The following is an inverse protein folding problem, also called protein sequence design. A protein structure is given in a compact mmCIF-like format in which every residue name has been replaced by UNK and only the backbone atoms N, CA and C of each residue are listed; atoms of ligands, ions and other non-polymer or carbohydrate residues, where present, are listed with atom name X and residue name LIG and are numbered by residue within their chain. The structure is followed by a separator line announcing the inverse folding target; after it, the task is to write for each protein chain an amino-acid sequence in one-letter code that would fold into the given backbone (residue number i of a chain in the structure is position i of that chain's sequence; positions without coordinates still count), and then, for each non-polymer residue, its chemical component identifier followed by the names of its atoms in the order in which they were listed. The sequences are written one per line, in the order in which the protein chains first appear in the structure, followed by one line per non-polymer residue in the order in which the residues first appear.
data_IF_081131142868
#
_entry.id   IF_081131142868
#
_cell.length_a   1.000
_cell.length_b   1.000
_cell.length_c   1.000
_cell.angle_alpha   90.00
_cell.angle_beta   90.00
_cell.angle_gamma   90.00
#
_symmetry.space_group_name_H-M   'P 1'
#
loop_
_entity.id
_entity.type
_entity.pdbx_description
1 polymer ?
#
# COMPACT_ATOMS: atom_id res chain seq x y z
N UNK A 1 0.30 17.31 6.75
CA UNK A 1 0.98 17.06 4.96
C UNK A 1 0.39 16.00 4.23
N UNK A 2 0.19 16.72 2.85
CA UNK A 2 -0.72 15.94 2.02
C UNK A 2 0.33 15.73 0.77
N UNK A 3 -0.11 14.01 0.14
CA UNK A 3 0.74 13.49 -0.61
C UNK A 3 0.13 14.00 -2.07
N UNK A 4 1.01 13.44 -2.96
CA UNK A 4 0.36 13.37 -4.51
C UNK A 4 1.55 12.68 -5.36
N UNK A 5 0.46 11.68 -5.83
CA UNK A 5 1.01 11.32 -6.95
C UNK A 5 0.82 10.87 -8.30
N UNK A 6 1.44 11.29 -9.42
CA UNK A 6 0.87 12.05 -10.64
C UNK A 6 1.92 10.99 -11.81
N UNK A 7 0.91 10.51 -12.79
CA UNK A 7 2.06 10.24 -13.88
C UNK A 7 1.71 10.99 -15.10
N UNK A 8 3.08 11.55 -15.58
CA UNK A 8 2.82 12.27 -16.92
C UNK A 8 4.03 11.18 -17.72
N UNK A 9 2.92 10.13 -18.51
CA UNK A 9 3.75 9.56 -19.18
C UNK A 9 3.60 9.00 -20.87
N UNK A 10 2.78 10.27 -21.43
CA UNK A 10 2.73 9.62 -23.00
C UNK A 10 1.42 10.43 -23.74
N UNK A 11 1.88 11.56 -24.41
CA UNK A 11 0.96 12.78 -24.67
C UNK A 11 -0.31 12.36 -25.80
N UNK A 12 -0.07 11.14 -25.79
CA UNK A 12 -0.97 10.37 -26.85
C UNK A 12 -2.41 9.31 -25.59
N UNK A 13 -2.13 9.32 -24.49
CA UNK A 13 -2.84 8.27 -23.56
C UNK A 13 -3.66 9.18 -22.42
N UNK A 14 -4.80 8.81 -22.37
CA UNK A 14 -5.78 9.46 -21.52
C UNK A 14 -5.50 9.67 -20.04
N UNK A 15 -5.68 10.71 -19.70
CA UNK A 15 -5.44 11.07 -17.95
C UNK A 15 -6.13 10.11 -17.77
N UNK A 16 -7.50 9.37 -17.76
CA UNK A 16 -8.03 8.49 -17.03
C UNK A 16 -7.30 7.06 -16.84
N UNK A 17 -6.67 6.30 -17.97
CA UNK A 17 -5.53 5.49 -17.64
C UNK A 17 -4.18 5.62 -17.13
N UNK A 18 -3.76 6.92 -17.18
CA UNK A 18 -2.64 7.51 -16.35
C UNK A 18 -3.22 7.36 -14.69
N UNK A 19 -4.07 7.33 -14.50
CA UNK A 19 -4.90 7.58 -12.93
C UNK A 19 -5.65 6.37 -12.72
N UNK A 20 -5.64 5.63 -13.61
CA UNK A 20 -5.91 3.62 -13.40
C UNK A 20 -4.46 3.10 -13.23
N UNK A 21 -3.87 3.59 -13.85
CA UNK A 21 -2.11 2.67 -13.36
C UNK A 21 -1.51 3.19 -11.99
N UNK A 22 -1.74 4.03 -12.42
CA UNK A 22 -1.07 5.08 -10.52
C UNK A 22 -2.21 3.99 -9.79
N UNK A 23 -3.37 3.84 -9.72
CA UNK A 23 -4.13 3.68 -8.89
C UNK A 23 -3.61 1.60 -8.52
N UNK A 24 -3.59 1.40 -9.95
CA UNK A 24 -2.56 -0.16 -9.64
C UNK A 24 -1.91 -0.30 -8.95
N UNK A 25 -0.52 0.29 -9.73
CA UNK A 25 0.71 1.05 -8.93
C UNK A 25 0.65 1.18 -7.61
N UNK A 26 -0.66 1.75 -6.86
CA UNK A 26 -0.28 1.90 -5.64
C UNK A 26 -0.95 0.53 -5.17
N UNK A 27 -1.54 -0.21 -5.81
CA UNK A 27 -2.85 -1.62 -5.22
C UNK A 27 -1.22 -2.60 -5.03
N UNK A 28 -0.88 -2.59 -6.00
CA UNK A 28 1.30 -3.65 -6.31
C UNK A 28 1.94 -3.59 -4.82
N UNK A 29 1.60 -2.13 -3.88
CA UNK A 29 2.44 -2.02 -2.85
C UNK A 29 1.59 -3.05 -1.82
N UNK A 30 0.77 -2.62 -1.42
CA UNK A 30 -0.36 -3.04 -0.74
C UNK A 30 -0.22 -4.57 -0.65
N UNK A 31 -0.31 -5.01 -2.28
CA UNK A 31 -0.16 -6.83 -2.63
C UNK A 31 1.47 -7.40 -2.24
N UNK A 32 2.30 -6.32 -2.36
CA UNK A 32 3.84 -6.78 -2.07
C UNK A 32 3.31 -6.97 -0.22
N UNK A 33 3.06 -6.17 0.63
CA UNK A 33 3.36 -6.14 1.83
C UNK A 33 2.46 -7.56 2.71
N UNK A 34 0.89 -7.65 1.60
CA UNK A 34 0.22 -8.60 1.86
C UNK A 34 1.40 -10.01 2.00
N UNK A 35 2.02 -10.38 0.42
CA UNK A 35 2.36 -11.68 -0.05
C UNK A 35 3.80 -11.96 1.20
N UNK A 36 4.29 -10.23 1.63
CA UNK A 36 5.50 -10.92 2.65
C UNK A 36 4.72 -11.15 4.05
N UNK A 37 3.49 -10.53 4.47
CA UNK A 37 2.85 -11.01 5.39
C UNK A 37 2.47 -12.70 5.60
N UNK A 38 2.25 -13.19 4.53
CA UNK A 38 2.11 -14.36 4.06
C UNK A 38 2.75 -15.28 4.43
N UNK A 39 4.28 -14.86 3.65
CA UNK A 39 5.30 -15.96 3.63
C UNK A 39 6.01 -15.65 5.25
N UNK A 40 6.11 -14.87 5.87
CA UNK A 40 6.52 -14.96 7.25
C UNK A 40 5.52 -15.74 7.95
N UNK A 41 3.57 -15.76 7.93
CA UNK A 41 2.83 -16.89 8.60
C UNK A 41 3.12 -18.35 7.72
N UNK A 42 3.53 -18.73 6.91
CA UNK A 42 3.56 -19.66 6.28
C UNK A 42 5.04 -20.19 7.04
N UNK A 43 6.03 -20.03 7.42
CA UNK A 43 7.04 -20.33 7.80
C UNK A 43 7.11 -21.22 9.04
N UNK A 44 6.35 -20.77 9.76
CA UNK A 44 6.43 -21.47 11.13
C UNK A 44 5.33 -22.40 12.21
N UNK A 45 4.22 -21.75 11.44
CA UNK A 45 3.05 -21.50 12.13
C UNK A 45 1.74 -22.14 11.44
N UNK A 46 1.57 -22.69 10.20
CA UNK A 46 0.92 -22.61 9.36
C UNK A 46 0.86 -23.33 8.10
N UNK A 47 2.25 -24.68 7.93
CA UNK A 47 2.25 -25.25 6.70
C UNK A 47 1.46 -25.98 6.24
N UNK A 48 0.85 -26.89 7.81
CA UNK A 48 -0.19 -27.65 7.59
C UNK A 48 -1.71 -27.07 7.13
N UNK A 49 -1.88 -25.87 7.73
CA UNK A 49 -3.29 -24.94 7.23
C UNK A 49 -3.09 -24.65 5.46
N UNK A 50 -1.65 -24.57 5.05
CA UNK A 50 -1.68 -24.68 3.58
C UNK A 50 -1.55 -25.85 2.50
N UNK A 51 -2.00 -26.67 3.35
CA UNK A 51 -1.73 -28.13 3.02
C UNK A 51 -3.50 -28.63 2.42
N UNK A 52 -4.76 -28.04 2.96
CA UNK A 52 -5.93 -27.54 2.53
C UNK A 52 -6.31 -26.26 1.43
N UNK A 53 -6.72 -26.89 0.35
CA UNK A 53 -6.81 -26.11 -0.84
C UNK A 53 -7.86 -25.23 -0.22
N UNK A 54 -8.76 -25.46 0.02
CA UNK A 54 -10.07 -24.21 0.76
C UNK A 54 -8.94 -23.32 1.08
N UNK A 55 -8.58 -23.08 2.25
CA UNK A 55 -7.62 -22.20 2.48
C UNK A 55 -6.76 -21.66 1.91
N UNK A 56 -5.58 -22.14 0.74
CA UNK A 56 -5.41 -21.70 0.20
C UNK A 56 -6.31 -21.05 -0.58
N UNK A 57 -7.20 -21.06 -1.28
CA UNK A 57 -8.28 -20.44 -2.24
C UNK A 57 -8.92 -18.96 -1.40
N UNK A 58 -9.12 -19.00 0.15
CA UNK A 58 -9.74 -18.26 0.82
C UNK A 58 -8.83 -17.08 0.85
N UNK A 59 -7.27 -17.49 0.97
CA UNK A 59 -6.01 -16.59 0.87
C UNK A 59 -5.68 -16.04 -0.05
N UNK A 60 -5.76 -16.65 -0.95
CA UNK A 60 -5.71 -15.93 -2.53
C UNK A 60 -7.09 -15.23 -3.13
N UNK A 61 -8.01 -15.37 -2.49
CA UNK A 61 -9.38 -14.84 -2.40
C UNK A 61 -9.27 -13.03 -1.70
N UNK A 62 -8.86 -13.52 -0.34
CA UNK A 62 -8.87 -12.35 0.23
C UNK A 62 -7.43 -11.46 -0.30
N UNK A 63 -6.43 -11.76 -0.93
CA UNK A 63 -5.86 -11.36 -1.78
C UNK A 63 -6.00 -10.33 -2.76
N UNK A 64 -6.68 -10.76 -3.55
CA UNK A 64 -7.42 -10.36 -4.81
C UNK A 64 -8.74 -8.93 -4.22
N UNK A 65 -9.33 -9.78 -3.08
CA UNK A 65 -9.83 -8.71 -2.30
C UNK A 65 -9.77 -7.19 -1.94
N UNK A 66 -8.07 -7.60 -1.18
CA UNK A 66 -7.23 -6.17 -0.71
C UNK A 66 -6.96 -5.52 -1.88
N UNK A 67 -6.30 -6.11 -3.06
CA UNK A 67 -5.85 -5.53 -4.28
C UNK A 67 -6.93 -4.54 -4.92
N UNK A 68 -8.17 -5.11 -5.11
CA UNK A 68 -9.28 -4.68 -5.61
C UNK A 68 -10.08 -3.22 -4.41
N UNK A 69 -10.20 -3.33 -3.38
CA UNK A 69 -10.57 -2.43 -2.57
C UNK A 69 -9.43 -1.21 -2.42
N UNK A 70 -8.03 -1.83 -2.19
CA UNK A 70 -7.03 -0.81 -2.34
C UNK A 70 -7.07 0.01 -3.37
N UNK A 71 -7.07 -0.43 -4.62
CA UNK A 71 -6.87 0.44 -5.99
C UNK A 71 -8.15 1.08 -5.87
N UNK A 72 -9.56 0.50 -6.11
CA UNK A 72 -10.90 1.17 -5.75
C UNK A 72 -10.44 2.25 -4.82
N UNK A 73 -10.33 2.38 -3.44
CA UNK A 73 -10.27 3.16 -2.97
C UNK A 73 -9.32 4.44 -3.19
N UNK A 74 -7.81 4.28 -4.10
CA UNK A 74 -7.02 4.98 -4.89
C UNK A 74 -8.06 6.16 -5.23
N UNK A 75 -8.53 5.07 -6.48
CA UNK A 75 -9.29 5.54 -7.78
C UNK A 75 -10.38 6.27 -7.84
N UNK A 76 -11.16 6.36 -7.19
CA UNK A 76 -12.38 6.76 -5.99
C UNK A 76 -12.40 7.89 -5.24
N UNK A 77 -11.57 7.45 -4.08
CA UNK A 77 -11.57 8.51 -3.15
C UNK A 77 -10.68 10.19 -3.79
N UNK A 78 -9.45 9.26 -4.12
CA UNK A 78 -8.45 9.98 -4.20
C UNK A 78 -8.44 10.77 -5.68
N UNK A 79 -9.36 10.37 -6.23
CA UNK A 79 -9.37 11.52 -7.92
C UNK A 79 -9.54 12.62 -7.83
N UNK A 80 -9.23 13.21 -8.97
CA UNK A 80 -9.71 14.62 -9.05
C UNK A 80 -10.65 15.33 -8.56
N UNK A 81 -10.88 16.65 -8.02
CA UNK A 81 -11.83 17.44 -8.11
C UNK A 81 -11.57 18.72 -7.94
N UNK A 82 -12.64 19.82 -8.54
CA UNK A 82 -12.57 21.54 -8.77
C UNK A 82 -11.38 21.82 -7.74
N UNK A 83 -11.71 21.35 -6.59
CA UNK A 83 -10.59 22.29 -5.27
C UNK A 83 -9.76 21.52 -4.97
N UNK A 84 -9.18 20.42 -5.52
CA UNK A 84 -8.28 19.81 -5.71
C UNK A 84 -7.03 19.75 -6.49
N UNK A 85 -7.82 20.16 -8.08
CA UNK A 85 -7.27 20.81 -9.14
C UNK A 85 -6.71 22.21 -8.90
N UNK A 86 -7.42 23.02 -8.46
CA UNK A 86 -6.63 24.59 -7.79
C UNK A 86 -5.52 24.26 -6.75
N UNK A 87 -5.45 23.29 -5.51
CA UNK A 87 -4.41 23.48 -4.60
C UNK A 87 -3.01 22.42 -5.16
N UNK A 88 -3.24 21.35 -5.93
CA UNK A 88 -2.37 20.73 -6.65
C UNK A 88 -1.75 21.80 -8.19
N UNK A 89 -2.49 22.13 -8.70
CA UNK A 89 -2.19 23.09 -9.99
C UNK A 89 -1.42 23.99 -9.39
N UNK A 90 -1.84 24.96 -8.49
CA UNK A 90 -0.34 25.41 -8.24
C UNK A 90 0.90 25.24 -7.83
N UNK A 91 0.97 23.96 -7.17
CA UNK A 91 2.48 23.15 -6.64
C UNK A 91 2.66 22.61 -7.93
N UNK A 92 2.13 21.92 -8.87
CA UNK A 92 2.51 21.64 -10.16
C UNK A 92 2.74 22.31 -11.18
N UNK A 93 2.22 23.49 -11.69
CA UNK A 93 2.78 24.76 -12.14
C UNK A 93 4.13 25.33 -11.75
N UNK A 94 4.26 25.89 -10.46
CA UNK A 94 5.31 26.22 -9.50
C UNK A 94 6.93 24.93 -9.66
N UNK A 95 6.58 23.72 -9.74
CA UNK A 95 7.76 22.97 -8.91
C UNK A 95 7.72 22.08 -10.09
N UNK A 96 7.25 21.60 -11.16
CA UNK A 96 7.22 20.76 -12.26
C UNK A 96 6.92 21.34 -13.52
N UNK A 97 6.38 22.94 -13.73
CA UNK A 97 6.16 23.83 -14.67
C UNK A 97 5.29 23.18 -15.82
N UNK A 98 4.69 21.88 -15.39
CA UNK A 98 3.28 20.97 -16.06
C UNK A 98 1.83 21.46 -15.74
N UNK A 99 0.99 21.61 -16.23
CA UNK A 99 -0.43 21.72 -16.15
C UNK A 99 -1.20 20.68 -15.88
N UNK A 100 -2.19 21.01 -14.59
CA UNK A 100 -2.56 19.77 -13.84
C UNK A 100 -3.36 19.21 -14.93
N UNK A 101 -4.32 19.60 -15.61
CA UNK A 101 -5.13 19.27 -16.98
C UNK A 101 -4.37 18.21 -17.60
N UNK A 102 -3.22 18.37 -17.76
CA UNK A 102 -2.14 17.50 -18.99
C UNK A 102 -1.71 16.21 -17.85
N UNK A 103 -2.07 16.04 -16.42
CA UNK A 103 -1.92 14.61 -15.74
C UNK A 103 -3.12 13.62 -15.11
N UNK A 104 -2.35 12.52 -15.38
CA UNK A 104 -3.37 12.06 -14.21
C UNK A 104 -2.62 11.84 -12.86
N UNK A 105 -3.50 12.46 -12.02
CA UNK A 105 -3.49 12.36 -10.48
C UNK A 105 -4.37 11.63 -9.24
N UNK A 106 -3.20 11.16 -8.51
CA UNK A 106 -3.85 10.82 -7.06
C UNK A 106 -3.83 11.83 -5.93
N UNK A 107 -4.57 12.05 -5.05
CA UNK A 107 -3.63 13.11 -4.15
C UNK A 107 -5.36 12.98 -3.15
N UNK A 108 -5.29 12.75 -1.86
CA UNK A 108 -5.87 13.49 -0.92
C UNK A 108 -5.74 14.50 -0.48
N UNK A 109 -7.05 15.51 -0.09
CA UNK A 109 -7.00 16.69 0.84
C UNK A 109 -7.93 16.71 2.07
N UNK A 110 -6.73 16.63 3.42
CA UNK A 110 -7.76 16.65 4.34
C UNK A 110 -8.84 17.85 5.17
N UNK A 111 -8.32 18.85 4.70
CA UNK A 111 -9.06 20.26 4.87
C UNK A 111 -8.22 20.50 3.84
N UNK A 112 -9.71 21.65 3.36
CA UNK A 112 -9.03 22.94 2.60
C UNK A 112 -10.39 24.09 2.99
N UNK A 113 -9.67 25.13 3.04
CA UNK A 113 -10.91 26.48 3.59
C UNK A 113 -11.72 26.14 4.39
N UNK A 114 -10.84 25.19 5.97
CA UNK A 114 -12.09 24.71 6.60
C UNK A 114 -13.03 23.91 6.67
N UNK A 115 -13.22 22.91 5.06
CA UNK A 115 -14.40 22.54 5.00
C UNK A 115 -13.62 20.84 4.64
N UNK A 116 -14.11 19.94 5.19
CA UNK A 116 -13.53 18.61 5.26
C UNK A 116 -14.13 17.73 4.41
N UNK A 117 -12.96 17.01 3.80
CA UNK A 117 -12.94 16.27 2.44
C UNK A 117 -13.42 14.71 3.16
N UNK A 118 -14.61 13.98 3.58
CA UNK A 118 -14.81 13.49 4.24
C UNK A 118 -14.96 11.80 3.43
N UNK A 119 -14.91 12.16 1.65
CA UNK A 119 -14.09 11.07 0.88
C UNK A 119 -12.75 10.68 1.32
N UNK A 120 -11.61 11.69 1.25
CA UNK A 120 -10.77 11.29 0.93
C UNK A 120 -10.61 11.05 2.57
N UNK A 121 -10.67 11.66 3.87
CA UNK A 121 -10.51 10.99 5.17
C UNK A 121 -10.93 9.52 5.15
N UNK A 122 -12.05 9.19 4.47
CA UNK A 122 -12.54 7.70 4.57
C UNK A 122 -11.40 6.79 3.50
N UNK A 123 -11.11 7.23 2.64
CA UNK A 123 -10.24 6.84 1.76
C UNK A 123 -8.94 6.69 2.29
N UNK A 124 -8.08 7.31 3.68
CA UNK A 124 -7.81 7.29 3.87
C UNK A 124 -7.07 6.59 5.04
N UNK A 125 -8.45 6.42 5.92
CA UNK A 125 -8.76 5.86 6.75
C UNK A 125 -8.41 4.05 6.30
N UNK A 126 -9.05 3.72 5.22
CA UNK A 126 -9.28 2.60 5.17
C UNK A 126 -7.79 2.10 4.70
N UNK A 127 -6.78 2.92 3.71
CA UNK A 127 -5.34 2.35 3.47
C UNK A 127 -4.66 2.47 4.52
N UNK A 128 -4.36 3.25 5.70
CA UNK A 128 -3.97 3.04 6.92
C UNK A 128 -4.54 2.39 7.36
N UNK A 129 -5.55 1.26 7.66
CA UNK A 129 -6.17 0.09 8.89
C UNK A 129 -5.55 -1.42 7.61
N UNK A 130 -5.43 -0.67 6.39
CA UNK A 130 -5.15 -2.36 5.56
C UNK A 130 -3.50 -2.39 5.74
N UNK A 131 -2.81 -1.14 5.36
CA UNK A 131 -1.43 -0.75 5.49
C UNK A 131 -1.17 -1.28 6.99
N UNK A 132 -1.68 -0.54 8.27
CA UNK A 132 -1.22 -0.96 9.76
C UNK A 132 -1.59 -2.05 10.32
N UNK A 133 -2.85 -2.83 9.72
CA UNK A 133 -3.20 -4.21 9.61
C UNK A 133 -1.71 -5.26 9.17
N UNK A 134 -1.54 -5.29 8.19
CA UNK A 134 -0.44 -5.66 7.65
C UNK A 134 0.86 -5.60 8.49
N UNK A 135 0.86 -4.69 8.47
CA UNK A 135 2.28 -4.01 8.98
C UNK A 135 2.35 -4.54 10.70
N UNK A 136 1.12 -4.83 10.92
CA UNK A 136 1.04 -5.18 12.82
C UNK A 136 1.63 -6.84 12.45
N UNK A 137 0.92 -7.22 11.62
CA UNK A 137 0.92 -8.46 11.59
C UNK A 137 2.18 -9.83 11.53
N UNK A 138 3.45 -9.02 10.34
CA UNK A 138 4.97 -9.14 10.01
C UNK A 138 5.38 -8.98 10.97
N UNK A 139 5.76 -8.33 12.60
CA UNK A 139 6.07 -8.39 13.55
C UNK A 139 5.81 -9.42 14.50
N UNK A 140 4.75 -9.57 14.44
CA UNK A 140 3.73 -10.93 15.85
C UNK A 140 4.11 -11.97 15.23
N UNK A 141 3.91 -12.07 13.78
CA UNK A 141 4.77 -13.33 13.23
C UNK A 141 6.04 -13.54 13.02
N UNK A 142 6.95 -12.17 12.79
CA UNK A 142 8.81 -12.32 12.79
C UNK A 142 9.26 -12.92 14.23
N UNK A 143 8.39 -12.12 15.23
CA UNK A 143 8.71 -13.34 17.00
C UNK A 143 8.64 -14.06 17.07
N UNK A 144 7.30 -14.60 16.78
CA UNK A 144 6.77 -15.93 16.50
C UNK A 144 8.09 -16.80 15.75
N UNK A 145 8.22 -16.65 14.76
CA UNK A 145 9.08 -17.71 14.18
C UNK A 145 10.54 -17.29 14.61
N UNK A 146 11.11 -16.44 15.28
CA UNK A 146 11.74 -15.98 15.72
C UNK A 146 12.49 -17.14 17.24
N UNK A 147 11.79 -17.07 18.16
CA UNK A 147 11.05 -17.87 19.10
C UNK A 147 11.09 -19.75 18.37
N UNK A 148 10.31 -19.81 17.26
CA UNK A 148 10.47 -21.48 17.03
C UNK A 148 11.70 -21.47 16.75
N UNK A 149 12.19 -21.07 15.92
CA UNK A 149 13.29 -20.72 14.93
C UNK A 149 15.14 -21.46 15.95
N UNK A 150 14.46 -20.03 17.17
CA UNK A 150 15.51 -20.24 18.24
C UNK A 150 15.41 -21.96 19.17
N UNK A 151 14.32 -22.21 18.82
CA UNK A 151 14.25 -24.16 19.30
C UNK A 151 14.68 -24.91 18.18
N UNK A 152 14.65 -24.77 17.02
CA UNK A 152 14.96 -25.41 15.41
C UNK A 152 16.02 -24.78 15.28
N UNK A 153 17.58 -25.20 14.94
CA UNK A 153 19.00 -24.97 14.02
C UNK A 153 18.12 -25.51 12.87
N UNK A 154 17.10 -25.35 11.84
CA UNK A 154 17.19 -25.21 11.01
C UNK A 154 16.89 -24.58 10.12
N UNK A 155 17.53 -22.67 10.29
CA UNK A 155 17.33 -22.01 8.88
C UNK A 155 18.84 -21.14 8.85
N UNK A 156 19.25 -20.97 8.04
CA UNK A 156 20.74 -20.20 8.16
C UNK A 156 20.48 -18.86 8.19
N UNK A 157 21.35 -18.73 8.98
CA UNK A 157 22.03 -16.97 9.41
C UNK A 157 21.59 -16.31 8.67
N UNK A 158 21.86 -16.51 7.62
CA UNK A 158 21.64 -15.57 6.08
C UNK A 158 20.32 -14.87 6.03
N UNK A 159 19.14 -16.17 6.32
CA UNK A 159 18.05 -15.28 6.04
C UNK A 159 17.06 -14.90 7.48
N UNK A 160 18.03 -14.95 8.72
CA UNK A 160 17.51 -14.61 10.02
C UNK A 160 17.82 -12.76 9.76
N UNK A 161 19.09 -12.81 9.22
CA UNK A 161 19.74 -11.16 8.78
C UNK A 161 18.78 -10.22 8.33
N UNK A 162 18.59 -10.49 7.27
CA UNK A 162 17.40 -10.38 5.80
C UNK A 162 16.16 -10.36 6.60
N UNK A 163 15.90 -10.63 7.53
CA UNK A 163 14.49 -10.50 7.74
C UNK A 163 14.59 -9.45 9.04
N UNK A 164 15.36 -9.88 9.86
CA UNK A 164 15.65 -8.35 10.90
C UNK A 164 15.93 -7.41 10.17
N UNK A 165 16.57 -7.17 9.23
CA UNK A 165 17.05 -5.86 7.97
C UNK A 165 15.66 -4.96 7.43
N UNK A 166 15.13 -5.92 7.03
CA UNK A 166 13.61 -5.94 6.09
C UNK A 166 13.17 -5.42 7.38
N UNK A 167 12.70 -5.80 8.31
CA UNK A 167 11.97 -5.13 9.64
C UNK A 167 12.52 -3.61 9.98
N UNK A 168 13.91 -3.90 10.53
CA UNK A 168 14.11 -2.42 10.67
C UNK A 168 13.86 -1.06 9.83
N UNK A 169 13.93 -1.63 8.17
CA UNK A 169 13.79 -0.62 7.25
C UNK A 169 12.46 -0.17 7.39
N UNK A 170 11.25 -1.40 7.97
CA UNK A 170 9.91 -0.84 7.66
C UNK A 170 9.88 -0.40 8.96
N UNK A 171 10.11 -0.73 10.19
CA UNK A 171 10.28 0.52 11.47
C UNK A 171 10.83 1.73 11.39
N UNK A 172 11.85 2.36 10.46
CA UNK A 172 12.02 3.27 10.01
C UNK A 172 11.27 3.83 9.41
N UNK A 173 10.42 3.45 7.89
CA UNK A 173 9.59 3.95 7.25
C UNK A 173 8.26 4.01 7.49
N UNK A 174 8.18 4.15 9.20
CA UNK A 174 6.99 3.87 9.65
C UNK A 174 7.09 5.51 10.44
N UNK A 175 8.30 4.97 11.19
CA UNK A 175 8.73 6.35 12.06
C UNK A 175 8.97 7.69 11.44
N UNK A 176 9.60 7.74 10.25
CA UNK A 176 9.78 8.69 9.19
C UNK A 176 8.38 9.02 8.75
#
# INVERSE_FOLDING_TARGET
MSFFVFASGLGAVPNAVNRFATAVFCSTFAQSLYLLALHFLYRPRARFLFESPSYVAILVALYVFVAADYGAVCFFNFGPSSIKDIYFGEQMQTSYNLSIVDVGYLGPIYVLNSEVQWLDVLGLVNVSVVIGSTLALIPFCGIAISRCLHKVEVTSKKTKELQVQMFRLLLIQVIM
#
